data_IF_492627177957
#
_entry.id   IF_492627177957
#
_cell.length_a   1.000
_cell.length_b   1.000
_cell.length_c   1.000
_cell.angle_alpha   90.00
_cell.angle_beta   90.00
_cell.angle_gamma   90.00
#
_symmetry.space_group_name_H-M   'P 1'
#
loop_
_entity.id
_entity.type
_entity.pdbx_description
1 polymer ?
#
# COMPACT_ATOMS: atom_id res chain seq x y z
N UNK A 1 16.14 -7.38 -15.66
CA UNK A 1 16.76 -6.85 -14.18
C UNK A 1 16.16 -6.11 -13.73
N UNK A 2 15.41 -5.65 -12.20
CA UNK A 2 15.23 -4.43 -11.70
C UNK A 2 16.49 -3.63 -12.13
N UNK A 3 16.50 -2.16 -12.46
CA UNK A 3 17.59 -1.62 -12.53
C UNK A 3 18.61 -1.00 -11.35
N UNK A 4 20.12 -1.29 -10.64
CA UNK A 4 20.50 -1.55 -9.40
C UNK A 4 20.36 0.03 -8.94
N UNK A 5 18.95 0.13 -8.21
CA UNK A 5 18.40 1.31 -7.09
C UNK A 5 18.93 1.53 -6.28
N UNK A 6 19.25 2.16 -5.20
CA UNK A 6 19.85 2.61 -4.02
C UNK A 6 18.35 2.98 -2.85
N UNK A 7 18.80 2.40 -1.53
CA UNK A 7 17.34 2.77 -0.60
C UNK A 7 17.07 3.98 -0.92
N UNK A 8 17.60 5.26 -0.90
CA UNK A 8 17.11 6.99 -1.24
C UNK A 8 16.35 6.94 -2.14
N UNK A 9 16.75 6.42 -3.31
CA UNK A 9 16.19 6.23 -4.83
C UNK A 9 14.67 5.31 -4.45
N UNK A 10 14.84 4.64 -3.95
CA UNK A 10 13.51 3.40 -4.10
C UNK A 10 12.51 4.53 -3.06
N UNK A 11 13.01 5.21 -1.61
CA UNK A 11 12.01 5.79 -0.37
C UNK A 11 11.60 6.64 -1.39
N UNK A 12 12.52 7.79 -2.40
CA UNK A 12 11.94 8.81 -3.09
C UNK A 12 10.66 8.29 -3.91
N UNK A 13 10.79 7.76 -4.72
CA UNK A 13 10.27 7.06 -6.25
C UNK A 13 8.93 6.66 -5.30
N UNK A 14 9.01 5.98 -4.70
CA UNK A 14 7.71 4.94 -4.10
C UNK A 14 6.96 6.01 -3.41
N UNK A 15 7.56 7.02 -2.15
CA UNK A 15 7.00 7.88 -1.97
C UNK A 15 6.18 9.26 -2.89
N UNK A 16 6.58 9.24 -3.65
CA UNK A 16 6.06 10.37 -4.71
C UNK A 16 4.92 9.73 -5.60
N UNK A 17 5.27 8.48 -5.89
CA UNK A 17 4.49 8.12 -6.69
C UNK A 17 3.23 7.31 -5.60
N UNK A 18 2.76 7.17 -4.62
CA UNK A 18 2.26 6.77 -3.80
C UNK A 18 1.05 8.05 -3.62
N UNK A 19 2.53 9.50 -3.25
CA UNK A 19 1.36 10.37 -3.02
C UNK A 19 0.44 11.10 -4.04
N UNK A 20 1.28 10.70 -5.44
CA UNK A 20 0.24 11.08 -6.75
C UNK A 20 -0.97 10.26 -6.64
N UNK A 21 -0.92 8.29 -6.73
CA UNK A 21 -1.74 8.02 -6.28
C UNK A 21 -3.39 8.28 -5.14
N UNK A 22 -2.61 8.47 -4.74
CA UNK A 22 -3.71 8.51 -2.91
C UNK A 22 -4.26 10.15 -3.45
N UNK A 23 -3.37 11.30 -3.50
CA UNK A 23 -4.05 12.66 -4.06
C UNK A 23 -4.98 12.33 -5.30
N UNK A 24 -4.82 11.46 -6.15
CA UNK A 24 -5.79 10.98 -7.28
C UNK A 24 -7.18 10.33 -6.62
N UNK A 25 -6.69 8.98 -5.94
CA UNK A 25 -7.94 8.62 -5.20
C UNK A 25 -8.79 9.66 -4.69
N UNK A 26 -8.22 10.66 -3.65
CA UNK A 26 -8.97 11.42 -2.86
C UNK A 26 -9.74 12.75 -3.53
N UNK A 27 -9.31 12.85 -4.89
CA UNK A 27 -10.26 13.59 -5.94
C UNK A 27 -10.93 13.28 -6.48
N UNK A 28 -11.50 11.79 -6.79
CA UNK A 28 -12.05 10.53 -6.89
C UNK A 28 -12.99 10.44 -6.11
N UNK A 29 -12.87 10.69 -5.03
CA UNK A 29 -13.57 10.36 -3.60
C UNK A 29 -14.51 11.75 -3.23
N UNK A 30 -13.77 12.73 -3.75
CA UNK A 30 -14.63 13.86 -3.37
C UNK A 30 -15.84 14.29 -4.92
N UNK A 31 -14.73 13.78 -6.08
CA UNK A 31 -16.02 14.17 -6.60
C UNK A 31 -17.16 13.17 -7.74
N UNK A 32 -17.14 12.38 -6.76
CA UNK A 32 -18.18 11.22 -7.09
C UNK A 32 -19.45 11.00 -6.30
N UNK A 33 -20.84 11.04 -6.60
CA UNK A 33 -22.09 11.28 -5.75
C UNK A 33 -21.84 9.53 -4.59
N UNK A 34 -22.27 9.58 -3.87
CA UNK A 34 -22.69 8.05 -2.95
C UNK A 34 -23.50 7.16 -3.46
N UNK A 35 -24.00 7.46 -4.37
CA UNK A 35 -24.59 6.23 -5.48
C UNK A 35 -23.06 5.48 -6.68
N UNK A 36 -22.40 6.52 -7.18
CA UNK A 36 -20.90 6.50 -8.01
C UNK A 36 -20.25 5.62 -7.10
N UNK A 37 -19.87 5.86 -5.61
CA UNK A 37 -19.06 4.93 -5.02
C UNK A 37 -19.62 3.82 -4.44
N UNK A 38 -20.59 3.44 -4.80
CA UNK A 38 -21.55 2.19 -4.62
C UNK A 38 -21.76 1.39 -5.35
N UNK A 39 -21.50 1.84 -6.90
CA UNK A 39 -21.95 1.06 -8.05
C UNK A 39 -20.95 0.00 -7.62
N UNK A 40 -21.32 -1.20 -8.40
CA UNK A 40 -20.80 -2.62 -8.78
C UNK A 40 -20.67 -3.02 -10.47
N UNK A 41 -19.73 -3.40 -10.76
CA UNK A 41 -19.39 -3.86 -12.06
C UNK A 41 -20.41 -5.33 -12.24
N UNK A 42 -20.65 -6.01 -11.22
CA UNK A 42 -21.13 -7.00 -11.28
C UNK A 42 -20.90 -7.82 -10.22
N UNK A 43 -21.63 -8.65 -9.98
CA UNK A 43 -22.28 -9.91 -8.51
C UNK A 43 -20.46 -9.81 -7.72
N UNK A 44 -19.70 -9.83 -8.29
CA UNK A 44 -17.82 -10.60 -7.14
C UNK A 44 -17.10 -9.04 -7.51
N UNK A 45 -17.15 -8.17 -7.78
CA UNK A 45 -16.40 -6.99 -7.93
C UNK A 45 -17.21 -6.09 -7.04
N UNK A 46 -15.67 -5.63 -6.02
CA UNK A 46 -15.92 -4.50 -4.95
C UNK A 46 -16.45 -3.40 -5.85
N UNK A 47 -17.54 -2.24 -4.82
CA UNK A 47 -17.48 -0.97 -5.80
C UNK A 47 -16.24 -0.17 -4.61
N UNK A 48 -16.04 0.90 -5.27
CA UNK A 48 -14.78 2.15 -4.86
C UNK A 48 -14.50 1.86 -3.32
N UNK A 49 -15.88 2.34 -2.55
CA UNK A 49 -15.66 2.43 -0.78
C UNK A 49 -15.04 0.73 -0.28
N UNK A 50 -15.46 -0.14 -1.06
CA UNK A 50 -14.85 -1.76 -0.43
C UNK A 50 -13.18 -1.56 -0.96
N UNK A 51 -13.21 -1.12 -1.80
CA UNK A 51 -11.62 -1.08 -2.34
C UNK A 51 -10.59 -0.06 -1.11
N UNK A 52 -10.98 1.04 -0.89
CA UNK A 52 -10.63 1.93 0.13
C UNK A 52 -10.40 0.66 1.74
N UNK A 53 -11.60 0.53 2.11
CA UNK A 53 -12.15 -0.69 3.04
C UNK A 53 -10.80 -1.39 2.72
N UNK A 54 -10.51 -2.34 1.90
CA UNK A 54 -9.38 -2.94 1.37
C UNK A 54 -8.08 -2.54 1.58
N UNK A 55 -7.63 -1.01 1.03
CA UNK A 55 -6.48 -0.91 1.42
C UNK A 55 -6.33 -0.20 2.88
N UNK A 56 -7.12 0.18 3.68
CA UNK A 56 -7.34 0.34 5.30
C UNK A 56 -6.82 -1.37 6.13
N UNK A 57 -7.13 -2.22 5.65
CA UNK A 57 -7.39 -3.50 6.16
C UNK A 57 -5.63 -4.07 5.36
N UNK A 58 -5.38 -3.93 4.40
CA UNK A 58 -3.82 -4.19 3.59
C UNK A 58 -2.48 -3.57 4.27
N UNK A 59 -3.01 -2.27 4.61
CA UNK A 59 -2.21 -1.12 4.88
C UNK A 59 -1.45 -1.04 6.46
N UNK A 60 -2.97 -0.64 7.18
CA UNK A 60 -2.99 -1.08 8.46
C UNK A 60 -2.01 -1.86 9.54
N UNK A 61 -2.44 -2.66 9.24
CA UNK A 61 -1.09 -3.50 10.48
C UNK A 61 0.35 -3.87 9.90
N UNK A 62 0.57 -3.45 9.04
CA UNK A 62 1.85 -3.00 8.32
C UNK A 62 2.32 -2.12 8.61
N UNK A 63 1.79 -0.61 9.00
CA UNK A 63 2.19 0.41 9.43
C UNK A 63 2.61 0.53 10.84
N UNK A 64 1.75 -0.22 11.35
CA UNK A 64 1.69 -0.41 12.94
C UNK A 64 3.02 -1.41 13.32
N UNK A 65 3.44 -2.26 12.59
CA UNK A 65 4.14 -3.23 12.73
C UNK A 65 5.88 -2.41 12.21
N UNK A 66 5.82 -1.71 11.17
CA UNK A 66 6.58 -0.84 10.48
C UNK A 66 7.21 -0.06 11.29
N UNK A 67 6.08 1.12 12.16
CA UNK A 67 6.83 2.29 12.99
C UNK A 67 7.91 1.90 14.27
N UNK A 68 7.98 0.63 15.15
CA UNK A 68 8.86 0.54 16.07
C UNK A 68 10.22 0.41 14.79
N UNK A 69 10.50 -0.37 14.01
CA UNK A 69 11.70 -0.66 13.08
C UNK A 69 12.13 0.20 12.62
N UNK A 70 10.84 1.53 12.23
CA UNK A 70 11.63 2.74 11.03
C UNK A 70 12.28 3.59 12.43
N UNK A 71 11.55 3.76 13.50
CA UNK A 71 11.89 4.58 14.39
C UNK A 71 13.47 4.09 15.25
N UNK A 72 13.81 2.51 15.01
CA UNK A 72 14.88 2.20 15.30
C UNK A 72 16.20 1.77 14.22
N UNK A 73 15.59 2.13 12.68
CA UNK A 73 16.20 2.24 11.51
C UNK A 73 17.58 2.88 11.38
N UNK A 74 19.16 2.22 11.05
CA UNK A 74 20.27 2.82 11.54
C UNK A 74 20.53 3.84 10.31
N UNK A 75 21.38 4.80 10.42
CA UNK A 75 21.44 5.90 9.22
C UNK A 75 22.16 5.09 8.32
N UNK A 76 22.10 5.49 7.21
CA UNK A 76 22.42 5.19 5.68
C UNK A 76 21.55 4.13 4.58
N UNK A 77 21.03 5.57 3.52
CA UNK A 77 20.27 4.81 2.49
C UNK A 77 21.04 4.44 1.11
N UNK A 78 22.31 4.79 0.82
CA UNK A 78 22.84 4.96 -0.18
C UNK A 78 23.35 3.56 -0.81
N UNK A 79 22.87 2.23 0.09
CA UNK A 79 23.11 1.09 -0.45
C UNK A 79 22.22 0.62 -1.31
N UNK A 80 22.35 -0.61 -1.95
CA UNK A 80 21.61 -1.25 -2.78
C UNK A 80 20.12 -1.59 -2.46
N UNK A 81 19.32 -1.73 -3.23
CA UNK A 81 18.06 -2.00 -2.59
C UNK A 81 17.73 -3.63 -2.43
N UNK A 82 17.35 -4.44 -0.81
CA UNK A 82 17.64 -6.17 -1.03
C UNK A 82 15.84 -6.30 -0.82
N UNK A 83 15.36 -6.41 -1.29
CA UNK A 83 13.39 -7.47 -1.54
C UNK A 83 14.29 -8.91 -1.44
N UNK A 84 13.18 -9.01 -0.35
CA UNK A 84 13.13 -10.18 0.09
C UNK A 84 12.40 -11.16 -0.89
N UNK A 85 12.55 -12.70 -1.10
CA UNK A 85 11.89 -13.43 -2.23
C UNK A 85 10.38 -13.43 -1.57
N UNK A 86 9.79 -13.17 -0.93
CA UNK A 86 8.10 -13.44 -0.88
C UNK A 86 7.09 -12.05 -1.18
N UNK A 87 8.37 -11.19 -1.30
CA UNK A 87 8.01 -9.47 -1.78
C UNK A 87 7.71 -9.44 -3.40
N UNK A 88 9.49 -10.17 -3.89
CA UNK A 88 9.63 -10.34 -5.44
C UNK A 88 8.53 -11.14 -5.95
N UNK A 89 7.77 -11.88 -5.46
CA UNK A 89 6.75 -12.94 -5.54
C UNK A 89 5.62 -12.25 -5.60
N UNK A 90 5.37 -11.56 -4.75
CA UNK A 90 4.15 -10.67 -4.62
C UNK A 90 4.16 -9.44 -5.59
N UNK A 91 4.82 -8.87 -6.26
CA UNK A 91 5.15 -8.08 -6.43
C UNK A 91 4.63 -8.27 -7.91
N UNK A 92 5.59 -8.96 -8.21
CA UNK A 92 5.35 -10.31 -9.87
C UNK A 92 3.45 -10.17 -10.06
N UNK A 93 2.97 -11.09 -8.82
CA UNK A 93 1.64 -10.94 -9.20
C UNK A 93 0.91 -10.45 -9.65
N UNK A 94 1.42 -8.69 -8.44
CA UNK A 94 0.32 -7.62 -8.55
C UNK A 94 0.01 -7.36 -9.89
N UNK A 95 1.46 -7.35 -10.26
CA UNK A 95 1.86 -6.87 -11.61
C UNK A 95 1.02 -7.60 -12.60
N UNK A 96 0.79 -8.31 -12.81
CA UNK A 96 -0.14 -9.60 -13.48
C UNK A 96 -1.66 -9.44 -13.36
N UNK A 97 -1.94 -8.72 -12.52
CA UNK A 97 -3.01 -8.94 -12.21
C UNK A 97 -3.76 -10.06 -11.71
N UNK A 98 -3.56 -10.94 -11.37
CA UNK A 98 -3.14 -12.30 -10.83
C UNK A 98 -2.94 -12.43 -9.37
N UNK A 99 -2.89 -11.46 -8.04
CA UNK A 99 -3.10 -11.18 -6.88
C UNK A 99 -4.15 -11.68 -6.15
N UNK A 100 -4.35 -12.75 -5.72
CA UNK A 100 -5.52 -12.93 -4.87
C UNK A 100 -5.66 -12.43 -3.68
N UNK A 101 -6.70 -11.50 -3.23
CA UNK A 101 -6.74 -11.08 -2.26
C UNK A 101 -6.68 -12.11 -1.03
N UNK A 102 -6.05 -12.21 0.24
CA UNK A 102 -5.90 -13.48 1.47
C UNK A 102 -7.80 -12.92 1.89
N UNK A 103 -8.15 -14.12 2.38
CA UNK A 103 -9.46 -13.64 2.88
C UNK A 103 -9.79 -12.84 3.51
N UNK A 104 -8.62 -12.25 5.12
CA UNK A 104 -8.34 -11.22 5.98
C UNK A 104 -8.67 -9.92 5.65
N UNK A 105 -8.10 -10.04 4.38
CA UNK A 105 -8.17 -8.57 3.58
C UNK A 105 -9.32 -8.24 2.58
N UNK A 106 -9.96 -9.44 2.26
CA UNK A 106 -11.39 -8.92 1.60
C UNK A 106 -12.59 -8.11 2.37
N UNK A 107 -12.58 -7.58 1.63
CA UNK A 107 -13.60 -6.32 2.33
C UNK A 107 -14.93 -6.47 2.83
N UNK A 108 -15.59 -6.25 4.02
CA UNK A 108 -17.15 -6.80 3.79
C UNK A 108 -17.86 -6.45 3.04
N UNK A 109 -19.39 -6.48 2.32
CA UNK A 109 -20.55 -5.76 1.78
C UNK A 109 -20.71 -5.13 2.13
N UNK A 110 -20.44 -3.87 3.51
CA UNK A 110 -20.74 -2.56 3.64
C UNK A 110 -19.59 -2.19 4.29
N UNK A 111 -18.72 -0.99 3.87
CA UNK A 111 -17.76 -0.85 4.69
C UNK A 111 -18.19 -0.12 5.99
N UNK A 112 -17.50 0.30 7.06
CA UNK A 112 -17.47 0.97 8.01
C UNK A 112 -18.20 2.55 7.27
N UNK A 113 -18.78 3.17 8.12
CA UNK A 113 -19.27 4.90 7.24
C UNK A 113 -17.99 5.85 7.70
N UNK A 114 -17.02 5.88 8.37
CA UNK A 114 -16.18 6.23 8.18
C UNK A 114 -14.56 6.00 7.64
N UNK A 115 -14.96 5.10 6.96
CA UNK A 115 -13.46 4.19 5.72
C UNK A 115 -12.79 5.35 5.19
N UNK A 116 -13.36 6.33 4.58
CA UNK A 116 -12.58 7.45 4.07
C UNK A 116 -11.82 8.02 4.71
N UNK A 117 -12.21 8.42 6.28
CA UNK A 117 -11.62 9.21 7.30
C UNK A 117 -10.74 7.89 7.47
N UNK A 118 -10.66 6.68 7.97
CA UNK A 118 -9.65 6.38 8.27
C UNK A 118 -8.70 5.88 7.23
N UNK A 119 -8.92 5.75 6.40
CA UNK A 119 -7.77 5.62 4.81
C UNK A 119 -7.19 6.84 4.98
N UNK A 120 -7.89 8.27 5.28
CA UNK A 120 -6.91 9.59 5.39
C UNK A 120 -5.96 9.57 6.31
N UNK A 121 -6.52 9.02 7.68
CA UNK A 121 -5.71 9.11 8.77
C UNK A 121 -4.24 7.91 8.53
N UNK A 122 -4.54 7.37 8.15
CA UNK A 122 -3.60 5.93 7.61
C UNK A 122 -2.84 6.72 6.29
N UNK A 123 -3.06 7.39 5.30
CA UNK A 123 -2.13 7.97 4.49
C UNK A 123 -1.06 8.87 5.34
N UNK A 124 -2.10 10.06 5.67
CA UNK A 124 -1.22 11.15 6.54
C UNK A 124 -0.21 10.02 7.65
N UNK A 125 -0.38 9.38 8.42
CA UNK A 125 0.38 8.93 9.42
C UNK A 125 1.55 8.17 8.67
N UNK A 126 1.39 7.05 7.17
CA UNK A 126 1.96 6.36 6.69
C UNK A 126 3.43 7.11 6.20
N UNK A 127 2.68 8.52 5.53
CA UNK A 127 3.35 9.83 4.95
C UNK A 127 4.88 10.10 6.07
N UNK A 128 4.02 10.56 7.57
CA UNK A 128 5.02 10.78 8.34
C UNK A 128 5.73 9.79 8.91
N UNK A 129 5.47 8.37 9.33
CA UNK A 129 6.69 7.23 9.11
C UNK A 129 7.33 7.58 7.62
N UNK A 130 7.08 7.39 6.60
CA UNK A 130 8.48 7.54 5.53
C UNK A 130 9.06 8.84 5.30
N UNK A 131 8.38 10.31 5.88
CA UNK A 131 9.60 11.20 6.32
C UNK A 131 10.54 10.87 6.85
N UNK A 132 9.96 10.21 8.62
CA UNK A 132 11.30 9.86 9.31
C UNK A 132 11.94 8.83 8.50
N UNK A 133 11.98 8.19 7.86
CA UNK A 133 12.99 6.72 6.91
C UNK A 133 14.15 7.38 6.10
N UNK A 134 14.25 9.33 5.94
CA UNK A 134 14.94 9.61 4.91
C UNK A 134 16.52 9.40 5.35
N UNK A 135 17.37 9.53 4.47
CA UNK A 135 18.60 9.08 5.47
C UNK A 135 19.00 7.54 5.99
N UNK A 136 17.98 6.50 6.13
CA UNK A 136 18.26 5.32 7.30
C UNK A 136 17.80 4.12 6.33
N UNK A 137 18.51 3.39 7.01
CA UNK A 137 19.05 1.66 5.68
C UNK A 137 17.12 0.95 6.07
N UNK A 138 17.03 0.83 4.68
CA UNK A 138 15.31 0.27 4.24
C UNK A 138 15.52 -1.44 4.40
N UNK A 139 17.20 -1.97 4.31
CA UNK A 139 16.85 -3.45 4.10
C UNK A 139 17.83 -4.15 5.66
N UNK A 140 18.41 -3.00 6.27
CA UNK A 140 19.34 -3.64 7.74
C UNK A 140 18.17 -4.59 8.53
N UNK A 141 17.11 -3.74 8.52
CA UNK A 141 16.40 -4.37 9.78
C UNK A 141 14.73 -5.39 9.27
N UNK A 142 14.50 -6.35 10.00
CA UNK A 142 13.31 -6.84 9.55
C UNK A 142 12.41 -7.12 10.42
N UNK A 143 10.80 -6.67 10.34
CA UNK A 143 9.39 -6.90 10.89
C UNK A 143 8.81 -8.53 10.31
N UNK A 144 8.35 -9.23 11.28
CA UNK A 144 7.17 -10.04 10.62
C UNK A 144 5.99 -9.63 10.30
N UNK A 145 6.04 -10.04 9.09
CA UNK A 145 4.11 -10.18 8.53
C UNK A 145 3.46 -10.14 9.53
N UNK A 146 2.67 -8.92 9.22
CA UNK A 146 1.57 -9.00 10.57
C UNK A 146 0.05 -10.32 9.94
N UNK A 147 -0.05 -10.27 8.00
CA UNK A 147 -0.71 -11.13 7.60
C UNK A 147 -0.31 -12.62 7.77
N UNK A 148 0.85 -12.72 7.34
CA UNK A 148 2.17 -14.31 7.34
C UNK A 148 3.31 -14.14 8.20
N UNK A 149 2.98 -14.57 9.84
CA UNK A 149 3.44 -13.97 10.91
C UNK A 149 5.09 -15.00 11.13
N UNK A 150 5.11 -16.21 9.67
CA UNK A 150 6.25 -16.47 9.28
C UNK A 150 7.27 -15.93 8.47
N UNK A 151 6.56 -15.34 7.57
CA UNK A 151 7.63 -14.04 7.05
C UNK A 151 8.10 -13.07 7.51
N UNK A 152 9.34 -12.53 7.20
CA UNK A 152 10.15 -11.56 7.70
C UNK A 152 10.34 -10.72 6.31
N UNK A 153 10.09 -9.49 6.63
CA UNK A 153 10.16 -8.18 5.54
C UNK A 153 11.18 -7.23 6.27
N UNK A 154 11.90 -6.50 5.29
CA UNK A 154 12.26 -5.16 5.34
C UNK A 154 11.35 -4.32 5.52
N UNK A 155 11.87 -2.69 5.41
CA UNK A 155 11.24 -1.44 5.40
C UNK A 155 11.19 -1.39 3.76
N UNK A 156 12.29 -2.04 2.74
CA UNK A 156 12.37 -1.66 1.69
C UNK A 156 11.21 -2.48 1.12
N UNK A 157 10.81 -3.87 1.85
CA UNK A 157 9.75 -4.80 1.51
C UNK A 157 8.32 -3.80 1.44
N UNK A 158 8.13 -3.50 2.31
CA UNK A 158 6.94 -2.52 2.50
C UNK A 158 6.60 -1.51 1.72
N UNK A 159 7.63 -0.87 1.32
CA UNK A 159 7.29 0.56 0.28
C UNK A 159 7.30 0.24 -0.43
N UNK A 160 7.78 -0.97 -1.61
CA UNK A 160 7.68 -1.89 -2.57
C UNK A 160 6.31 -1.97 -2.98
N UNK A 161 5.97 -3.04 -2.02
CA UNK A 161 4.46 -3.49 -1.79
C UNK A 161 3.29 -2.40 -2.15
N UNK A 162 3.29 -1.64 -0.97
CA UNK A 162 2.80 -0.37 -0.87
C UNK A 162 2.18 -0.06 -1.90
N UNK A 163 3.11 0.62 -3.06
CA UNK A 163 3.22 1.11 -3.95
C UNK A 163 2.75 0.35 -4.67
N UNK A 164 2.85 -0.87 -5.13
CA UNK A 164 2.67 -2.12 -6.37
C UNK A 164 1.20 -1.98 -5.88
N UNK A 165 0.73 -2.12 -4.81
CA UNK A 165 -0.21 -2.25 -4.23
C UNK A 165 -1.40 -1.14 -4.52
N UNK A 166 -1.26 0.12 -4.50
CA UNK A 166 -1.95 0.82 -5.14
C UNK A 166 -2.19 1.41 -6.56
N UNK A 167 -0.83 0.96 -7.14
CA UNK A 167 -1.00 0.87 -8.84
C UNK A 167 -1.82 -0.27 -9.18
N UNK A 168 -1.88 -1.34 -8.54
CA UNK A 168 -2.83 -2.23 -8.87
C UNK A 168 -4.36 -2.13 -8.86
N UNK A 169 -4.87 -1.58 -7.80
CA UNK A 169 -6.62 -1.37 -7.66
C UNK A 169 -6.56 0.35 -7.95
N UNK A 170 -5.89 1.17 -8.20
CA UNK A 170 -6.03 2.64 -9.08
C UNK A 170 -6.96 2.02 -10.30
N UNK A 171 -6.17 1.69 -11.27
CA UNK A 171 -7.23 1.76 -12.52
C UNK A 171 -9.00 0.70 -12.11
N UNK A 172 -8.50 -0.47 -11.39
CA UNK A 172 -9.82 -0.84 -10.77
C UNK A 172 -10.77 0.33 -10.13
N UNK A 173 -10.09 1.28 -9.22
CA UNK A 173 -11.00 1.84 -8.70
C UNK A 173 -11.85 3.20 -9.90
N UNK A 174 -11.13 3.28 -10.58
CA UNK A 174 -11.19 4.55 -11.83
C UNK A 174 -12.10 3.93 -12.65
N UNK A 175 -12.23 2.50 -12.93
CA UNK A 175 -13.47 1.85 -13.69
C UNK A 175 -14.51 2.13 -13.51
N UNK A 176 -14.85 1.89 -11.90
CA UNK A 176 -16.07 1.71 -10.99
C UNK A 176 -16.78 3.19 -10.62
N UNK A 177 -16.08 3.81 -10.94
CA UNK A 177 -16.64 5.56 -11.25
C UNK A 177 -16.76 6.04 -12.04
N UNK A 178 -17.01 5.17 -12.91
CA UNK A 178 -17.29 5.73 -14.77
C UNK A 178 -18.10 4.67 -14.51
N UNK A 179 -19.13 3.57 -14.10
CA UNK A 179 -20.40 3.07 -14.19
C UNK A 179 -21.75 3.25 -13.90
#
# INVERSE_FOLDING_TARGET
MLKAMTEAQLLQECRTECQQMVAEIEALLEGASPEQLRAQMGPKSWHSLQIVDHFVRAHGPYLEACRPVAAQAPTGDGQEVKLKFFTRMVVRQMRKGTAPAPPNLVPPPTPAENIVQTWRDLERDTDEVWASLQGKSLSHQDFRNPELKIVRMHLADWVEIRRTHLAYHLPQFRARLKC
#
